data_IF_150421116586
#
_entry.id   IF_150421116586
#
_cell.length_a   1.000
_cell.length_b   1.000
_cell.length_c   1.000
_cell.angle_alpha   90.00
_cell.angle_beta   90.00
_cell.angle_gamma   90.00
#
_symmetry.space_group_name_H-M   'P 1'
#
loop_
_entity.id
_entity.type
_entity.pdbx_description
1 polymer ?
#
# COMPACT_ATOMS: atom_id res chain seq x y z
N UNK A 1 2.31 -4.20 19.89
CA UNK A 1 3.48 -3.43 18.74
C UNK A 1 2.97 -2.26 18.44
N UNK A 2 4.40 -1.07 18.19
CA UNK A 2 3.70 0.31 17.49
C UNK A 2 3.79 0.13 16.24
N UNK A 3 2.48 0.06 15.61
CA UNK A 3 2.03 -0.31 14.23
C UNK A 3 3.00 1.38 13.41
N UNK A 4 2.78 2.41 13.99
CA UNK A 4 2.77 3.37 13.05
C UNK A 4 4.17 2.99 13.10
N UNK A 5 5.13 2.71 14.19
CA UNK A 5 6.90 2.71 13.94
C UNK A 5 7.09 1.44 12.71
N UNK A 6 5.88 0.41 12.74
CA UNK A 6 6.37 -0.65 12.15
C UNK A 6 6.09 -0.27 10.31
N UNK A 7 4.92 0.81 10.06
CA UNK A 7 4.18 1.61 9.01
C UNK A 7 5.84 2.14 8.48
N UNK A 8 6.32 2.73 9.30
CA UNK A 8 7.54 4.08 8.90
C UNK A 8 8.49 3.34 7.92
N UNK A 9 9.62 2.02 8.94
CA UNK A 9 10.02 1.27 8.73
C UNK A 9 9.72 0.38 6.94
N UNK A 10 8.12 0.17 6.93
CA UNK A 10 8.12 -0.75 5.62
C UNK A 10 7.91 0.33 4.75
N UNK A 11 7.70 1.38 4.68
CA UNK A 11 7.49 3.00 3.58
C UNK A 11 9.07 3.31 3.20
N UNK A 12 9.94 2.76 4.35
CA UNK A 12 11.29 3.47 3.71
C UNK A 12 12.02 1.82 2.95
N UNK A 13 11.81 0.72 3.44
CA UNK A 13 12.53 -0.63 2.88
C UNK A 13 11.59 -0.28 1.67
N UNK A 14 10.20 -0.09 1.20
CA UNK A 14 10.02 -0.03 0.08
C UNK A 14 10.16 1.01 -1.10
N UNK A 15 10.13 1.99 -0.16
CA UNK A 15 11.16 3.33 -1.42
C UNK A 15 12.11 2.79 -1.54
N UNK A 16 12.81 2.25 -1.17
CA UNK A 16 14.14 1.69 -1.52
C UNK A 16 15.75 2.16 -0.63
N UNK A 17 15.46 3.09 0.76
CA UNK A 17 16.03 3.62 1.45
C UNK A 17 17.42 2.49 1.71
N UNK A 18 18.84 2.71 1.24
CA UNK A 18 19.97 2.31 1.40
C UNK A 18 20.37 2.02 2.61
N UNK A 19 20.10 2.53 3.80
CA UNK A 19 20.76 2.42 4.61
C UNK A 19 20.62 1.12 5.23
N UNK A 20 21.54 1.08 5.82
CA UNK A 20 22.11 -0.57 6.66
C UNK A 20 21.29 -0.81 7.21
N UNK A 21 20.63 -0.20 8.36
CA UNK A 21 19.09 -0.97 8.81
C UNK A 21 18.49 -1.30 8.06
N UNK A 22 18.03 -1.21 6.33
CA UNK A 22 17.00 -1.58 5.80
C UNK A 22 17.25 -2.72 5.09
N UNK A 23 19.04 -2.58 5.18
CA UNK A 23 19.44 -3.95 3.88
C UNK A 23 19.27 -5.55 5.30
N UNK A 24 19.39 -4.97 6.47
CA UNK A 24 19.52 -5.87 7.50
C UNK A 24 18.04 -6.02 8.07
N UNK A 25 17.43 -5.22 8.14
CA UNK A 25 15.80 -5.89 8.22
C UNK A 25 15.42 -6.42 7.03
N UNK A 26 15.60 -6.19 5.40
CA UNK A 26 15.11 -6.85 4.65
C UNK A 26 15.75 -8.25 3.92
N UNK A 27 17.01 -8.66 4.76
CA UNK A 27 17.90 -9.92 5.17
C UNK A 27 16.99 -10.65 6.12
N UNK A 28 16.59 -10.17 7.08
CA UNK A 28 16.16 -10.72 8.50
C UNK A 28 14.63 -11.13 8.29
N UNK A 29 13.79 -10.03 8.42
CA UNK A 29 12.24 -10.21 8.37
C UNK A 29 11.58 -10.21 6.83
N UNK A 30 12.43 -9.77 5.65
CA UNK A 30 11.61 -10.01 4.20
C UNK A 30 12.03 -10.98 3.28
N UNK A 31 13.34 -11.28 3.35
CA UNK A 31 13.80 -12.12 2.24
C UNK A 31 13.89 -11.58 1.15
N UNK A 32 12.69 -12.54 0.26
CA UNK A 32 12.22 -12.30 -1.45
C UNK A 32 11.07 -11.73 -0.94
N UNK A 33 10.29 -12.45 0.17
CA UNK A 33 8.95 -12.00 0.07
C UNK A 33 8.46 -10.81 0.68
N UNK A 34 7.71 -9.92 0.66
CA UNK A 34 7.20 -9.33 1.54
C UNK A 34 6.14 -9.57 2.55
N UNK A 35 6.10 -8.95 3.34
CA UNK A 35 5.77 -8.91 4.85
C UNK A 35 3.90 -9.22 4.39
N UNK A 36 3.88 -10.64 4.77
CA UNK A 36 2.29 -10.61 4.56
C UNK A 36 1.71 -10.86 6.16
N UNK A 37 1.81 -9.91 6.95
CA UNK A 37 1.35 -9.88 8.21
C UNK A 37 0.25 -8.36 8.77
N UNK A 38 -1.44 -8.89 8.28
CA UNK A 38 -2.22 -8.35 9.30
C UNK A 38 -1.90 -6.64 9.17
N UNK A 39 -1.49 -5.79 8.70
CA UNK A 39 -1.13 -4.29 8.67
C UNK A 39 -2.04 -3.35 7.67
N UNK A 40 -2.94 -3.95 7.61
CA UNK A 40 -4.36 -2.96 7.33
C UNK A 40 -4.20 -1.47 6.57
N UNK A 41 -3.72 -1.11 7.97
CA UNK A 41 -3.24 0.41 8.01
C UNK A 41 -2.54 1.02 7.64
N UNK A 42 -1.02 -0.24 6.72
CA UNK A 42 -0.20 0.45 6.24
C UNK A 42 -0.35 0.14 4.87
N UNK A 43 -0.64 -0.73 4.54
CA UNK A 43 -1.25 -0.59 3.04
C UNK A 43 -2.90 0.08 2.38
N UNK A 44 -3.29 0.59 3.67
CA UNK A 44 -4.41 1.68 2.91
C UNK A 44 -3.33 3.04 2.78
N UNK A 45 -2.00 3.54 3.09
CA UNK A 45 -1.38 4.57 3.22
C UNK A 45 -0.36 4.77 1.83
N UNK A 46 -0.06 3.48 1.65
CA UNK A 46 1.05 3.11 0.54
C UNK A 46 0.13 3.45 -0.92
N UNK A 47 0.94 4.51 -1.83
CA UNK A 47 0.53 4.34 -3.29
C UNK A 47 1.99 3.33 -3.77
N UNK A 48 1.38 3.01 -5.27
CA UNK A 48 2.42 2.80 -6.06
C UNK A 48 2.50 3.26 -7.65
N UNK A 49 4.12 3.93 -7.81
CA UNK A 49 3.79 4.68 -9.00
C UNK A 49 4.65 3.30 -9.57
N UNK A 50 3.61 2.76 -10.71
CA UNK A 50 4.39 2.27 -11.72
C UNK A 50 5.45 2.57 -12.58
N UNK A 51 6.42 1.80 -13.08
CA UNK A 51 7.42 2.59 -13.40
C UNK A 51 7.58 1.01 -14.54
N UNK A 52 8.33 -0.25 -14.12
CA UNK A 52 8.77 -1.63 -14.32
C UNK A 52 7.79 -2.46 -14.03
N UNK A 53 6.97 -2.27 -13.06
CA UNK A 53 5.79 -2.82 -12.58
C UNK A 53 6.28 -4.53 -12.07
N UNK A 54 7.59 -4.19 -12.13
CA UNK A 54 8.41 -5.85 -11.09
C UNK A 54 8.00 -5.67 -9.56
N UNK A 55 7.62 -4.54 -8.69
CA UNK A 55 7.56 -4.20 -7.55
C UNK A 55 6.26 -3.99 -7.40
N UNK A 56 5.59 -3.74 -8.32
CA UNK A 56 4.30 -3.92 -7.19
C UNK A 56 3.12 -5.42 -7.90
N UNK A 57 2.74 -5.49 -7.06
CA UNK A 57 1.51 -6.95 -6.89
C UNK A 57 0.93 -6.27 -7.87
N UNK A 58 0.25 -6.85 -9.06
CA UNK A 58 -1.09 -6.84 -9.72
C UNK A 58 -2.49 -6.64 -8.51
N UNK A 59 -3.48 -7.44 -8.04
CA UNK A 59 -4.27 -7.52 -7.10
C UNK A 59 -4.30 -6.59 -5.82
N UNK A 60 -3.02 -7.24 -4.95
CA UNK A 60 -2.86 -6.44 -3.67
C UNK A 60 -2.53 -5.57 -3.68
N UNK A 61 -1.41 -4.46 -4.42
CA UNK A 61 -0.88 -2.80 -4.35
C UNK A 61 -1.97 -2.14 -4.79
N UNK A 62 -1.67 -0.82 -4.32
CA UNK A 62 -2.56 0.32 -4.95
C UNK A 62 -1.92 0.88 -5.74
N UNK A 63 -2.08 0.78 -6.71
CA UNK A 63 -0.59 1.30 -8.21
C UNK A 63 -2.05 2.00 -9.14
N UNK A 64 -3.16 1.81 -8.96
CA UNK A 64 -4.64 2.48 -9.88
C UNK A 64 -5.70 2.40 -9.02
N UNK A 65 -6.52 3.65 -9.59
CA UNK A 65 -7.29 3.96 -8.76
C UNK A 65 -7.21 4.21 -7.33
N UNK A 66 -7.97 3.99 -6.70
CA UNK A 66 -7.88 4.36 -4.52
C UNK A 66 -7.88 2.42 -4.34
N UNK A 67 -8.09 1.85 -4.23
CA UNK A 67 -8.25 0.93 -4.10
C UNK A 67 -7.68 -0.78 -4.49
N UNK A 68 -6.60 -1.32 -3.98
CA UNK A 68 -6.25 -2.62 -4.26
C UNK A 68 -7.47 -3.10 -5.59
N UNK A 69 -7.14 -3.96 -6.45
CA UNK A 69 -8.11 -5.08 -7.33
C UNK A 69 -8.55 -5.96 -6.57
N UNK A 70 -8.08 -6.54 -5.69
CA UNK A 70 -8.42 -7.92 -4.81
C UNK A 70 -9.66 -7.62 -4.21
N UNK A 71 -10.40 -6.37 -4.44
CA UNK A 71 -11.66 -6.35 -3.92
C UNK A 71 -12.73 -6.42 -4.98
N UNK A 72 -12.55 -7.11 -6.28
CA UNK A 72 -13.20 -7.11 -7.39
C UNK A 72 -13.46 -8.68 -7.44
N UNK A 73 -14.56 -9.31 -8.15
CA UNK A 73 -15.20 -10.71 -8.29
C UNK A 73 -14.18 -11.02 -8.62
N UNK A 74 -13.51 -10.35 -10.21
CA UNK A 74 -12.35 -11.12 -10.97
C UNK A 74 -11.37 -11.46 -9.90
N UNK A 75 -11.11 -10.85 -8.59
CA UNK A 75 -9.71 -11.45 -8.28
C UNK A 75 -10.09 -12.49 -7.91
N UNK A 76 -11.74 -13.46 -7.26
CA UNK A 76 -11.55 -14.47 -6.33
C UNK A 76 -11.71 -15.64 -7.91
N UNK A 77 -11.82 -15.12 -8.92
CA UNK A 77 -12.08 -16.51 -10.16
C UNK A 77 -10.02 -16.60 -10.62
N UNK A 78 -9.59 -15.67 -10.64
CA UNK A 78 -7.90 -15.54 -11.28
C UNK A 78 -7.33 -16.68 -10.73
N UNK A 79 -5.83 -16.96 -11.29
CA UNK A 79 -5.28 -17.65 -10.95
C UNK A 79 -4.12 -17.18 -10.21
N UNK A 80 -3.72 -15.94 -11.10
CA UNK A 80 -2.23 -15.33 -10.93
C UNK A 80 -2.72 -14.54 -9.69
N UNK A 81 -3.27 -14.63 -8.68
CA UNK A 81 -3.75 -13.58 -7.55
C UNK A 81 -2.32 -12.48 -7.11
N UNK A 82 -1.05 -13.63 -6.89
CA UNK A 82 0.22 -13.43 -6.54
C UNK A 82 0.98 -12.57 -7.44
N UNK A 83 1.22 -12.56 -8.63
CA UNK A 83 1.95 -11.46 -10.06
C UNK A 83 1.46 -10.41 -9.63
N UNK A 84 2.93 -10.19 -10.29
CA UNK A 84 3.74 -8.54 -10.06
C UNK A 84 2.87 -7.94 -11.75
N UNK A 85 2.58 -6.50 -11.74
CA UNK A 85 2.19 -5.88 -12.37
C UNK A 85 2.61 -6.12 -14.55
N UNK A 86 4.21 -6.25 -14.14
CA UNK A 86 4.89 -6.41 -15.16
C UNK A 86 4.78 -8.14 -15.89
N UNK A 87 4.41 -9.14 -14.97
CA UNK A 87 3.58 -10.13 -15.20
C UNK A 87 2.61 -10.27 -16.29
N UNK A 88 2.07 -8.77 -15.35
CA UNK A 88 0.34 -9.22 -16.12
C UNK A 88 0.20 -7.94 -17.59
N UNK A 89 0.96 -7.06 -17.51
CA UNK A 89 0.92 -5.93 -18.53
C UNK A 89 2.55 -6.24 -19.72
N UNK A 90 3.19 -6.92 -19.03
CA UNK A 90 4.50 -6.92 -19.82
C UNK A 90 4.73 -6.88 -21.69
N UNK A 91 3.76 -7.23 -21.81
CA UNK A 91 3.45 -7.92 -23.38
C UNK A 91 2.62 -6.76 -24.17
N UNK A 92 2.10 -6.26 -23.29
CA UNK A 92 1.62 -4.79 -23.63
C UNK A 92 -0.45 -5.34 -23.99
N UNK A 93 -0.96 -6.24 -23.27
CA UNK A 93 -2.13 -6.91 -23.16
C UNK A 93 -2.42 -7.39 -21.68
N UNK A 94 -3.75 -7.60 -20.92
CA UNK A 94 -3.42 -8.07 -19.69
C UNK A 94 -3.75 -9.52 -19.73
N UNK A 95 -2.58 -10.15 -19.43
CA UNK A 95 -2.28 -11.67 -19.40
C UNK A 95 -2.67 -11.93 -18.18
N UNK A 96 -4.11 -12.31 -18.17
CA UNK A 96 -4.40 -13.19 -16.52
C UNK A 96 -5.56 -14.38 -17.18
N UNK A 97 -5.73 -15.74 -16.55
CA UNK A 97 -5.84 -16.81 -16.39
C UNK A 97 -6.83 -16.81 -15.48
N UNK A 98 -8.40 -17.45 -15.79
CA UNK A 98 -9.52 -17.41 -14.77
C UNK A 98 -10.26 -19.03 -14.62
N UNK A 99 -10.51 -19.92 -12.91
CA UNK A 99 -10.50 -20.70 -12.83
C UNK A 99 -12.00 -21.31 -13.65
N UNK A 100 -13.26 -20.26 -14.75
CA UNK A 100 -14.31 -20.06 -14.68
C UNK A 100 -14.30 -19.38 -15.52
N UNK A 101 -15.30 -19.75 -16.87
CA UNK A 101 -15.77 -18.29 -17.37
C UNK A 101 -16.59 -17.06 -16.65
N UNK A 102 -16.50 -15.89 -17.12
CA UNK A 102 -17.42 -14.83 -16.28
C UNK A 102 -18.83 -14.94 -16.41
N UNK A 103 -19.41 -14.59 -15.65
CA UNK A 103 -20.75 -13.91 -15.47
C UNK A 103 -20.80 -12.28 -15.83
N UNK A 104 -22.03 -11.53 -15.99
CA UNK A 104 -22.27 -10.57 -16.20
C UNK A 104 -21.99 -9.35 -15.35
N UNK A 105 -21.56 -9.61 -13.81
CA UNK A 105 -20.49 -8.94 -12.94
C UNK A 105 -19.30 -8.91 -13.36
N UNK A 106 -18.74 -9.97 -14.16
CA UNK A 106 -17.42 -10.36 -13.75
C UNK A 106 -16.73 -9.14 -15.51
N UNK A 107 -17.96 -9.67 -16.52
CA UNK A 107 -17.53 -8.81 -17.45
C UNK A 107 -17.55 -7.30 -17.30
N UNK A 108 -18.22 -6.65 -16.68
CA UNK A 108 -18.23 -5.05 -16.14
C UNK A 108 -17.25 -4.85 -15.57
N UNK A 109 -16.56 -5.36 -14.89
CA UNK A 109 -15.53 -4.76 -14.00
C UNK A 109 -14.05 -5.81 -14.81
N UNK A 110 -14.50 -6.35 -15.67
CA UNK A 110 -13.11 -6.80 -16.83
C UNK A 110 -12.67 -5.80 -17.97
N UNK A 111 -14.24 -4.90 -18.50
CA UNK A 111 -14.32 -3.80 -19.33
C UNK A 111 -13.99 -2.57 -18.67
N UNK A 112 -14.36 -2.78 -16.72
CA UNK A 112 -13.55 -1.10 -16.78
C UNK A 112 -12.14 -1.67 -16.06
N UNK A 113 -11.65 -2.50 -15.86
CA UNK A 113 -9.93 -2.89 -16.04
C UNK A 113 -9.24 -2.64 -16.90
N UNK A 114 -9.94 -3.63 -18.02
CA UNK A 114 -9.06 -2.75 -19.51
C UNK A 114 -9.26 -1.26 -19.78
N UNK A 115 -10.29 -1.02 -19.26
CA UNK A 115 -10.09 1.14 -19.95
C UNK A 115 -9.24 1.64 -18.57
N UNK A 116 -9.05 0.90 -17.36
CA UNK A 116 -8.20 1.78 -16.61
C UNK A 116 -6.59 1.39 -16.85
N UNK A 117 -6.46 0.41 -17.28
CA UNK A 117 -5.22 -0.55 -17.94
C UNK A 117 -4.52 0.11 -19.13
N UNK A 118 -5.07 0.24 -19.50
CA UNK A 118 -4.93 0.61 -21.33
C UNK A 118 -4.08 1.18 -21.64
N UNK A 119 -3.80 2.28 -20.90
CA UNK A 119 -2.77 3.22 -21.20
C UNK A 119 -1.39 3.17 -20.43
N UNK A 120 -1.41 2.27 -19.89
CA UNK A 120 -0.29 1.73 -18.56
C UNK A 120 1.31 1.42 -19.80
N UNK A 121 2.01 2.02 -19.66
CA UNK A 121 3.33 1.90 -20.09
C UNK A 121 4.71 1.58 -19.36
N UNK A 122 5.00 0.72 -19.36
CA UNK A 122 6.09 -0.31 -18.95
C UNK A 122 7.59 0.46 -19.08
N UNK A 123 8.45 0.67 -18.16
CA UNK A 123 9.73 1.57 -18.81
C UNK A 123 10.74 0.15 -17.76
N UNK A 124 11.96 0.32 -18.08
CA UNK A 124 12.80 -0.35 -17.71
C UNK A 124 13.54 0.52 -16.26
N UNK A 125 13.09 0.95 -15.61
CA UNK A 125 13.22 2.06 -14.80
C UNK A 125 12.53 1.23 -13.06
N UNK A 126 13.05 1.41 -11.97
CA UNK A 126 12.26 0.68 -10.85
C UNK A 126 10.68 1.44 -10.56
N UNK A 127 9.84 0.75 -10.07
CA UNK A 127 8.89 1.25 -9.30
C UNK A 127 9.18 2.28 -8.35
N UNK A 128 8.36 3.17 -7.66
CA UNK A 128 8.34 4.10 -7.08
C UNK A 128 7.43 3.98 -6.08
N UNK A 129 7.37 4.35 -4.31
CA UNK A 129 6.62 4.36 -3.36
C UNK A 129 6.03 5.96 -2.78
N UNK A 130 5.21 6.30 -3.25
CA UNK A 130 4.55 7.68 -2.38
C UNK A 130 3.41 7.35 -1.21
N UNK A 131 3.71 8.13 -0.21
CA UNK A 131 2.60 8.09 1.19
C UNK A 131 1.30 9.38 0.75
N UNK A 132 0.10 8.59 0.69
CA UNK A 132 -0.98 9.24 0.09
C UNK A 132 -1.41 10.28 1.21
N UNK A 133 -1.24 10.00 2.62
CA UNK A 133 -2.03 10.68 3.50
C UNK A 133 -0.95 12.38 3.66
N UNK A 134 0.03 12.81 3.21
CA UNK A 134 0.42 13.77 3.41
C UNK A 134 0.98 14.28 1.54
N UNK A 135 0.61 15.65 1.42
CA UNK A 135 0.69 16.29 0.29
C UNK A 135 1.76 16.16 -0.41
N UNK A 136 3.04 16.05 0.41
CA UNK A 136 4.45 15.97 -0.39
C UNK A 136 5.07 14.32 -0.84
N UNK A 137 3.66 13.67 0.09
CA UNK A 137 4.01 12.05 -0.66
C UNK A 137 5.13 11.20 0.42
N UNK A 138 5.33 12.26 1.52
CA UNK A 138 6.52 11.36 2.76
C UNK A 138 5.88 10.93 3.79
N UNK A 139 5.97 9.95 4.15
CA UNK A 139 5.63 9.53 5.62
C UNK A 139 5.72 10.15 6.92
N UNK A 140 4.54 10.19 7.43
CA UNK A 140 4.31 10.89 8.74
C UNK A 140 3.76 10.16 9.57
N UNK A 141 4.12 9.68 10.73
CA UNK A 141 3.21 8.90 11.89
C UNK A 141 2.17 9.70 12.21
N UNK A 142 2.13 10.68 12.16
CA UNK A 142 1.04 11.63 12.57
C UNK A 142 -0.46 11.68 11.78
N UNK A 143 0.36 12.08 10.18
CA UNK A 143 -0.82 11.34 9.45
C UNK A 143 -1.07 9.68 9.25
N UNK A 144 -0.66 9.20 9.69
CA UNK A 144 -1.42 8.00 10.13
C UNK A 144 -1.95 7.31 11.48
N UNK A 145 -1.49 8.10 12.37
CA UNK A 145 -2.23 7.87 13.53
C UNK A 145 -3.85 8.47 13.72
N UNK A 146 -3.68 9.82 12.67
CA UNK A 146 -5.24 10.48 12.39
C UNK A 146 -5.70 9.13 11.89
N UNK A 147 -5.66 9.01 10.71
CA UNK A 147 -6.25 8.18 10.14
C UNK A 147 -6.80 6.43 10.59
N UNK A 148 -5.52 5.80 11.36
CA UNK A 148 -6.04 4.61 12.05
C UNK A 148 -6.53 5.06 13.31
N UNK A 149 -6.59 6.52 14.15
CA UNK A 149 -7.73 6.20 15.51
C UNK A 149 -8.77 7.17 15.05
N UNK A 150 -8.93 7.66 13.92
CA UNK A 150 -10.03 8.53 13.38
C UNK A 150 -10.26 8.34 11.69
N UNK A 151 -10.47 7.38 10.71
CA UNK A 151 -10.67 7.60 10.10
C UNK A 151 -11.58 8.40 9.26
N UNK A 152 -11.53 10.16 8.85
CA UNK A 152 -12.36 11.03 8.23
C UNK A 152 -12.89 11.81 9.78
N UNK A 153 -12.66 11.32 11.21
CA UNK A 153 -13.44 12.13 11.92
C UNK A 153 -12.29 12.90 12.64
N UNK A 154 -12.14 13.88 12.96
CA UNK A 154 -11.23 14.90 14.09
C UNK A 154 -11.82 14.80 15.79
N UNK A 155 -11.37 13.54 16.44
CA UNK A 155 -12.14 13.89 17.63
C UNK A 155 -10.96 14.80 18.58
N UNK A 156 -12.04 16.02 18.80
CA UNK A 156 -11.19 17.04 19.47
C UNK A 156 -11.17 17.17 20.76
N UNK A 157 -11.46 16.49 21.82
CA UNK A 157 -11.59 15.76 22.97
C UNK A 157 -10.20 15.21 23.37
N UNK A 158 -9.78 14.06 22.22
CA UNK A 158 -8.64 13.27 22.20
C UNK A 158 -7.22 14.45 22.03
N UNK A 159 -7.00 15.49 20.88
CA UNK A 159 -6.23 15.88 20.74
C UNK A 159 -5.96 17.22 22.04
N UNK A 160 -7.32 17.12 22.94
CA UNK A 160 -6.76 18.62 24.56
C UNK A 160 -6.48 17.46 24.96
N UNK A 161 -6.79 16.34 25.47
CA UNK A 161 -5.79 15.00 26.26
C UNK A 161 -4.18 15.25 25.34
N UNK A 162 -3.92 15.64 24.46
CA UNK A 162 -2.53 15.17 24.13
C UNK A 162 -1.80 16.85 24.13
N UNK A 163 -2.62 17.91 23.88
CA UNK A 163 -2.19 19.41 24.12
C UNK A 163 -1.54 19.37 25.75
N UNK A 164 -2.42 18.76 26.66
CA UNK A 164 -2.14 18.93 27.90
C UNK A 164 -0.94 18.94 28.26
N UNK A 165 -0.28 20.14 28.84
CA UNK A 165 0.44 20.04 29.52
C UNK A 165 0.58 19.37 30.63
N UNK A 166 1.19 18.30 31.10
CA UNK A 166 1.58 18.08 32.28
C UNK A 166 1.74 18.58 33.56
N UNK A 167 1.17 19.21 34.09
CA UNK A 167 1.19 20.15 35.67
C UNK A 167 2.03 19.29 36.34
N UNK A 168 3.10 18.57 36.28
CA UNK A 168 4.12 17.99 37.39
C UNK A 168 3.82 18.21 38.71
N UNK A 169 2.69 18.60 39.27
CA UNK A 169 2.76 18.97 40.26
C UNK A 169 4.10 18.83 41.65
N UNK A 170 4.19 19.90 41.92
CA UNK A 170 5.65 20.39 42.51
C UNK A 170 5.21 19.60 43.73
N UNK A 171 5.71 18.09 44.35
CA UNK A 171 5.94 17.85 45.38
C UNK A 171 6.94 18.31 46.00
N UNK A 172 6.75 20.00 46.75
CA UNK A 172 7.64 20.35 47.76
C UNK A 172 7.43 19.55 49.00
N UNK A 173 8.81 19.30 49.49
CA UNK A 173 9.04 18.46 50.50
C UNK A 173 8.43 19.36 51.64
#
# INVERSE_FOLDING_TARGET
MNKCLLSKWIFKIERGDGNICCNLLRKKYLGTKRLHGNQDCCERGLRYVIVNGKKVRFWHDVWIGECPLRQTHLYQINNQQEGCVHEVLGSGEVELTFRRNFGEREILEWEALLDMVGDTLLTQESDAVKWIFEKLGVFSTTSLYKEVTFPGMTNKWMLLVWEAKLLMASLQR
#
